data_IF_355894610226
#
_entry.id   IF_355894610226
#
_cell.length_a   1.000
_cell.length_b   1.000
_cell.length_c   1.000
_cell.angle_alpha   90.00
_cell.angle_beta   90.00
_cell.angle_gamma   90.00
#
_symmetry.space_group_name_H-M   'P 1'
#
loop_
_entity.id
_entity.type
_entity.pdbx_description
1 polymer ?
#
# COMPACT_ATOMS: atom_id res chain seq x y z
N UNK A 1 30.69 -52.86 22.77
CA UNK A 1 31.80 -51.87 22.52
C UNK A 1 31.28 -50.71 22.67
N UNK A 2 32.69 -50.17 22.92
CA UNK A 2 31.74 -48.55 23.57
C UNK A 2 31.06 -47.39 23.34
N UNK A 3 30.12 -46.63 24.04
CA UNK A 3 29.85 -45.61 23.99
C UNK A 3 30.42 -44.64 24.15
N UNK A 4 30.41 -43.28 24.06
CA UNK A 4 30.67 -42.04 25.08
C UNK A 4 30.31 -41.23 23.28
N UNK A 5 29.63 -39.89 23.22
CA UNK A 5 30.13 -38.88 24.29
C UNK A 5 29.07 -38.03 24.00
N UNK A 6 29.00 -36.92 25.17
CA UNK A 6 28.02 -35.88 25.28
C UNK A 6 26.92 -35.58 26.27
N UNK A 7 27.40 -35.20 27.28
CA UNK A 7 26.74 -34.30 28.34
C UNK A 7 25.78 -33.07 27.65
N UNK A 8 25.27 -32.40 27.87
CA UNK A 8 24.23 -31.43 27.98
C UNK A 8 23.02 -31.42 28.67
N UNK A 9 23.85 -30.43 30.42
CA UNK A 9 22.66 -30.01 31.25
C UNK A 9 21.64 -29.09 30.73
N UNK A 10 20.23 -29.50 30.91
CA UNK A 10 19.75 -28.40 30.62
C UNK A 10 18.30 -27.94 32.04
N UNK A 11 19.00 -27.03 32.61
CA UNK A 11 18.20 -26.58 33.94
C UNK A 11 16.78 -26.51 33.94
N UNK A 12 15.91 -26.75 34.61
CA UNK A 12 14.46 -26.38 34.79
C UNK A 12 14.06 -25.36 35.54
N UNK A 13 13.33 -24.29 35.25
CA UNK A 13 12.87 -23.28 36.70
C UNK A 13 11.46 -23.26 35.50
N UNK A 14 10.61 -23.35 36.04
CA UNK A 14 8.84 -23.17 36.62
C UNK A 14 8.49 -22.33 37.38
N UNK A 15 8.31 -21.08 37.20
CA UNK A 15 7.45 -20.33 38.14
C UNK A 15 6.04 -19.43 37.83
N UNK A 16 5.56 -19.89 38.13
CA UNK A 16 3.84 -19.98 38.28
C UNK A 16 3.36 -17.91 38.16
N UNK A 17 2.12 -18.04 37.29
CA UNK A 17 1.44 -16.67 37.75
C UNK A 17 0.49 -16.49 38.99
N UNK A 18 0.16 -15.50 39.11
CA UNK A 18 -0.81 -14.39 40.30
C UNK A 18 -0.05 -13.42 40.32
N UNK A 19 -0.67 -11.90 41.11
CA UNK A 19 -2.04 -11.29 40.80
C UNK A 19 -1.95 -10.23 41.26
N UNK A 20 -3.04 -9.71 41.36
CA UNK A 20 -3.41 -7.88 40.88
C UNK A 20 -2.86 -7.53 42.38
N UNK A 21 -2.57 -5.88 42.65
CA UNK A 21 -3.60 -5.40 42.92
C UNK A 21 -2.99 -3.43 42.74
N UNK A 22 -4.08 -2.64 43.05
CA UNK A 22 -4.21 -0.98 42.48
C UNK A 22 -3.51 -0.31 43.42
N UNK A 23 -3.14 0.53 43.03
CA UNK A 23 -3.62 1.82 43.55
C UNK A 23 -2.76 3.04 42.61
N UNK A 24 -3.62 4.19 42.51
CA UNK A 24 -3.72 5.52 41.45
C UNK A 24 -2.76 6.48 41.87
N UNK A 25 -2.56 7.39 40.44
CA UNK A 25 -2.50 8.67 40.42
C UNK A 25 -0.86 9.43 40.55
N UNK A 26 -0.23 9.83 39.64
CA UNK A 26 0.24 11.04 39.73
C UNK A 26 0.36 11.47 38.04
N UNK A 27 -0.65 12.51 38.19
CA UNK A 27 -0.30 13.42 36.33
C UNK A 27 0.87 13.74 35.95
N UNK A 28 1.34 13.54 34.99
CA UNK A 28 2.26 13.71 34.09
C UNK A 28 2.32 14.55 33.15
N UNK A 29 1.81 15.47 32.25
CA UNK A 29 1.28 16.36 31.46
C UNK A 29 2.19 15.79 29.88
N UNK A 30 2.65 15.23 29.36
CA UNK A 30 3.39 15.08 28.00
C UNK A 30 3.55 16.36 27.43
N UNK A 31 4.67 16.69 27.07
CA UNK A 31 4.93 18.38 26.33
C UNK A 31 4.89 18.58 25.20
N UNK A 32 4.47 19.42 24.87
CA UNK A 32 3.93 20.10 23.57
C UNK A 32 4.97 20.41 22.48
N UNK A 33 4.91 19.66 21.39
CA UNK A 33 5.91 19.98 20.76
C UNK A 33 6.10 21.11 20.21
N UNK A 34 7.08 21.53 19.72
CA UNK A 34 7.13 23.04 18.94
C UNK A 34 6.62 22.97 17.50
N UNK A 35 5.57 23.92 17.67
CA UNK A 35 4.64 23.86 16.15
C UNK A 35 6.05 24.89 14.73
N UNK A 36 6.79 24.29 14.09
CA UNK A 36 7.54 25.38 13.26
C UNK A 36 8.00 24.11 12.47
N UNK A 37 7.09 23.68 11.38
CA UNK A 37 7.50 22.81 10.05
C UNK A 37 6.91 24.03 8.85
N UNK A 38 7.82 25.27 8.62
CA UNK A 38 7.71 25.88 7.26
C UNK A 38 7.23 25.44 6.09
N UNK A 39 5.88 25.32 5.67
CA UNK A 39 5.27 24.36 4.63
C UNK A 39 6.34 24.81 3.53
N UNK A 40 6.84 24.40 2.70
CA UNK A 40 7.58 24.26 1.79
C UNK A 40 6.76 24.11 1.04
N UNK A 41 6.17 25.20 -0.09
CA UNK A 41 5.10 24.99 -1.58
C UNK A 41 5.97 24.02 -2.44
N UNK A 42 4.72 23.34 -2.70
CA UNK A 42 5.89 21.92 -3.53
C UNK A 42 6.25 22.66 -4.97
N UNK A 43 7.46 22.39 -5.01
CA UNK A 43 7.73 22.76 -6.77
C UNK A 43 6.74 22.00 -7.71
N UNK A 44 5.88 23.08 -8.25
CA UNK A 44 4.98 22.11 -9.69
C UNK A 44 5.86 22.06 -10.45
N UNK A 45 6.56 20.96 -10.86
CA UNK A 45 6.66 20.54 -12.04
C UNK A 45 5.74 20.75 -13.07
N UNK A 46 6.18 22.22 -14.29
CA UNK A 46 5.10 22.41 -15.38
C UNK A 46 5.31 20.94 -16.35
N UNK A 47 4.97 20.21 -16.48
CA UNK A 47 4.82 19.39 -18.01
C UNK A 47 3.61 17.75 -17.39
N UNK A 48 3.73 17.26 -18.18
CA UNK A 48 2.21 16.42 -18.35
C UNK A 48 3.35 15.29 -17.26
N UNK A 49 2.50 14.86 -16.22
CA UNK A 49 3.19 13.63 -15.71
C UNK A 49 3.07 11.82 -16.12
N UNK A 50 4.98 11.86 -16.47
CA UNK A 50 4.38 10.51 -17.46
C UNK A 50 4.88 9.48 -16.83
N UNK A 51 4.75 7.93 -16.45
CA UNK A 51 5.52 6.93 -16.01
C UNK A 51 5.27 5.43 -16.88
N UNK A 52 6.56 5.12 -16.94
CA UNK A 52 6.45 4.00 -17.62
C UNK A 52 6.68 2.91 -16.71
N UNK A 53 5.65 1.90 -17.03
CA UNK A 53 5.81 0.67 -16.15
C UNK A 53 5.89 -0.79 -17.05
N UNK A 54 6.87 -1.28 -16.74
CA UNK A 54 7.61 -2.56 -17.32
C UNK A 54 6.70 -3.91 -16.94
N UNK A 55 6.72 -4.38 -17.84
CA UNK A 55 6.29 -6.22 -17.49
C UNK A 55 7.06 -6.93 -18.28
N UNK A 56 6.44 -8.13 -17.94
CA UNK A 56 7.01 -9.56 -18.72
C UNK A 56 6.72 -9.47 -20.43
N UNK A 57 5.45 -8.93 -20.43
CA UNK A 57 5.20 -8.57 -21.71
C UNK A 57 5.57 -7.47 -22.43
N UNK A 58 6.07 -6.50 -21.56
CA UNK A 58 6.61 -5.45 -22.76
C UNK A 58 6.60 -3.78 -21.50
N UNK A 59 7.20 -2.84 -22.10
CA UNK A 59 6.83 -1.67 -21.69
C UNK A 59 5.84 -0.68 -22.22
N UNK A 60 5.19 -0.02 -21.17
CA UNK A 60 3.73 0.99 -21.63
C UNK A 60 4.19 2.39 -20.84
N UNK A 61 3.76 3.34 -21.76
CA UNK A 61 3.78 4.50 -20.82
C UNK A 61 2.65 5.31 -21.04
N UNK A 62 2.01 5.71 -19.36
CA UNK A 62 1.24 6.15 -19.10
C UNK A 62 1.39 7.68 -19.21
N UNK A 63 0.55 8.29 -19.19
CA UNK A 63 -0.17 10.15 -19.12
C UNK A 63 -0.66 10.49 -18.35
N UNK A 64 -0.34 11.01 -17.06
CA UNK A 64 -1.63 11.00 -15.93
C UNK A 64 -2.55 12.06 -16.24
N UNK A 65 -3.60 12.12 -16.33
CA UNK A 65 -4.12 13.58 -15.99
C UNK A 65 -4.07 14.56 -15.25
N UNK A 66 -3.89 16.19 -15.45
CA UNK A 66 -4.06 17.31 -14.54
C UNK A 66 -5.38 17.35 -14.13
N UNK A 67 -6.52 16.97 -14.46
CA UNK A 67 -7.89 16.83 -14.30
C UNK A 67 -8.24 16.14 -12.65
N UNK A 68 -7.33 14.59 -12.57
CA UNK A 68 -7.78 14.22 -11.55
C UNK A 68 -6.08 13.96 -10.64
N UNK A 69 -6.17 15.50 -9.85
CA UNK A 69 -5.09 15.85 -9.30
C UNK A 69 -4.93 14.52 -8.02
N UNK A 70 -5.71 14.63 -7.21
CA UNK A 70 -5.80 13.73 -6.09
C UNK A 70 -5.21 12.24 -6.75
N UNK A 71 -5.83 11.79 -7.30
CA UNK A 71 -4.95 10.11 -8.29
C UNK A 71 -4.13 9.96 -8.60
N UNK A 72 -3.73 11.52 -9.44
CA UNK A 72 -2.36 11.95 -10.03
C UNK A 72 -1.21 11.74 -9.11
N UNK A 73 -1.46 12.57 -8.18
CA UNK A 73 -0.65 12.43 -6.91
C UNK A 73 -0.44 11.45 -6.28
N UNK A 74 -1.79 10.79 -5.94
CA UNK A 74 -1.17 9.36 -5.20
C UNK A 74 -0.60 7.92 -6.03
N UNK A 75 -1.04 8.16 -7.10
CA UNK A 75 -0.22 7.42 -7.99
C UNK A 75 1.50 7.41 -8.39
N UNK A 76 1.59 9.04 -8.45
CA UNK A 76 3.04 8.90 -8.17
C UNK A 76 3.86 8.74 -7.21
N UNK A 77 3.20 9.24 -6.15
CA UNK A 77 3.48 9.19 -4.35
C UNK A 77 3.97 7.27 -4.40
N UNK A 78 3.05 6.61 -4.63
CA UNK A 78 3.00 5.31 -4.67
C UNK A 78 4.06 4.41 -5.80
N UNK A 79 4.20 5.14 -6.81
CA UNK A 79 5.27 4.70 -7.88
C UNK A 79 6.51 5.06 -7.22
N UNK A 80 7.10 6.36 -6.92
CA UNK A 80 8.09 6.46 -5.94
C UNK A 80 8.52 5.97 -4.61
N UNK A 81 7.31 5.02 -4.25
CA UNK A 81 7.48 4.26 -2.96
C UNK A 81 8.08 2.74 -3.60
N UNK A 82 8.33 2.59 -4.80
CA UNK A 82 8.16 0.77 -5.41
C UNK A 82 7.23 0.00 -4.66
N UNK A 83 6.13 0.64 -4.12
CA UNK A 83 4.94 -0.12 -4.12
C UNK A 83 4.22 -0.86 -5.22
N UNK A 84 4.37 -0.47 -6.35
CA UNK A 84 3.88 -1.16 -7.53
C UNK A 84 5.34 -2.51 -8.19
N UNK A 85 6.13 -2.39 -7.38
CA UNK A 85 7.26 -3.42 -7.95
C UNK A 85 6.70 -4.60 -7.39
N UNK A 86 6.84 -5.51 -8.79
CA UNK A 86 6.58 -6.99 -8.34
C UNK A 86 5.20 -7.10 -8.59
N UNK A 87 4.68 -6.11 -8.85
CA UNK A 87 2.73 -6.57 -8.39
C UNK A 87 2.29 -7.33 -9.74
N UNK A 88 1.22 -8.06 -10.09
CA UNK A 88 0.66 -8.77 -11.31
C UNK A 88 -0.44 -8.12 -11.30
N UNK A 89 -1.15 -8.09 -12.93
CA UNK A 89 -1.95 -8.18 -13.06
C UNK A 89 -3.04 -9.08 -12.97
N UNK A 90 -3.97 -8.97 -11.87
CA UNK A 90 -4.80 -10.32 -11.23
C UNK A 90 -6.01 -10.68 -11.92
N UNK A 91 -6.54 -9.72 -12.61
CA UNK A 91 -7.66 -9.60 -13.11
C UNK A 91 -7.61 -9.16 -14.66
N UNK A 92 -7.72 -10.04 -16.03
CA UNK A 92 -8.02 -9.69 -17.33
C UNK A 92 -8.86 -10.27 -17.35
N UNK A 93 -9.53 -9.42 -18.39
CA UNK A 93 -11.10 -9.44 -19.23
C UNK A 93 -11.04 -9.44 -20.56
N UNK A 94 -10.63 -10.10 -21.52
CA UNK A 94 -10.90 -9.76 -23.45
C UNK A 94 -11.41 -9.19 -23.59
N UNK A 95 -11.18 -8.17 -24.39
CA UNK A 95 -12.02 -6.79 -24.71
C UNK A 95 -12.61 -5.87 -23.72
N UNK A 96 -12.01 -5.77 -22.69
CA UNK A 96 -12.92 -5.13 -21.45
C UNK A 96 -11.84 -3.79 -20.91
N UNK A 97 -10.82 -4.82 -20.18
CA UNK A 97 -10.14 -4.39 -19.14
C UNK A 97 -8.74 -5.11 -18.31
N UNK A 98 -7.66 -4.55 -18.15
CA UNK A 98 -6.92 -5.22 -17.10
C UNK A 98 -6.80 -4.81 -15.34
N UNK A 99 -6.48 -5.06 -14.59
CA UNK A 99 -6.16 -4.68 -13.23
C UNK A 99 -5.40 -5.29 -12.39
N UNK A 100 -5.05 -4.58 -12.00
CA UNK A 100 -3.74 -4.59 -11.15
C UNK A 100 -3.74 -3.66 -9.65
N UNK A 101 -2.32 -3.86 -8.91
CA UNK A 101 -1.96 -2.73 -7.59
C UNK A 101 -3.13 -3.49 -7.42
N UNK A 102 -2.92 -4.68 -6.48
CA UNK A 102 -3.03 -5.19 -5.55
C UNK A 102 -1.89 -5.63 -4.58
N UNK A 103 -1.46 -5.01 -3.29
CA UNK A 103 -0.18 -5.12 -2.95
C UNK A 103 0.04 -6.29 -1.96
N UNK A 104 -1.52 -7.96 -2.19
CA UNK A 104 -1.26 -9.09 -1.61
C UNK A 104 -0.88 -9.61 -2.90
N UNK A 105 -0.61 -9.42 -4.15
CA UNK A 105 -0.13 -9.93 -5.51
C UNK A 105 1.28 -10.20 -5.57
N UNK A 106 2.12 -9.51 -4.77
CA UNK A 106 3.63 -9.67 -5.05
C UNK A 106 3.98 -11.10 -4.76
N UNK A 107 3.36 -12.21 -4.12
CA UNK A 107 3.42 -13.73 -4.11
C UNK A 107 2.42 -14.32 -3.96
N UNK A 108 1.56 -13.88 -4.29
CA UNK A 108 -0.23 -14.58 -4.23
C UNK A 108 0.43 -16.63 -5.00
N UNK A 109 -0.12 -17.34 -4.07
CA UNK A 109 0.02 -18.39 -5.00
C UNK A 109 -0.95 -18.74 -5.57
N UNK A 110 -1.43 -19.37 -6.85
CA UNK A 110 -2.77 -19.84 -7.45
C UNK A 110 -3.74 -20.17 -7.11
N UNK A 111 -4.60 -19.69 -7.19
CA UNK A 111 -6.02 -19.57 -6.43
C UNK A 111 -6.41 -18.90 -5.65
N UNK A 112 -4.97 -18.18 -4.83
CA UNK A 112 -5.72 -16.98 -3.92
C UNK A 112 -6.90 -16.07 -4.63
N UNK A 113 -7.73 -15.44 -3.98
CA UNK A 113 -8.37 -14.41 -4.67
C UNK A 113 -7.54 -12.67 -4.09
N UNK A 114 -7.46 -12.23 -5.23
CA UNK A 114 -6.81 -11.01 -5.56
C UNK A 114 -8.37 -10.00 -5.80
N UNK A 115 -8.22 -8.78 -5.38
CA UNK A 115 -8.87 -7.32 -6.07
C UNK A 115 -9.87 -6.94 -4.79
N UNK A 116 -9.78 -7.06 -3.56
CA UNK A 116 -10.29 -6.72 -2.49
C UNK A 116 -10.21 -5.48 -2.01
N UNK A 117 -8.62 -4.98 -2.39
CA UNK A 117 -7.95 -4.30 -1.98
C UNK A 117 -7.07 -4.37 -0.25
N UNK A 118 -5.91 -4.62 -0.76
CA UNK A 118 -5.05 -4.90 0.45
C UNK A 118 -4.93 -3.98 0.92
N UNK A 119 -4.44 -3.61 2.69
CA UNK A 119 -3.26 -3.00 3.10
C UNK A 119 -4.12 -2.20 3.23
N UNK A 120 -3.32 -1.04 4.29
CA UNK A 120 -3.77 0.85 4.88
C UNK A 120 -3.50 1.21 4.05
N UNK A 121 -4.34 1.37 2.92
CA UNK A 121 -3.83 1.98 1.54
C UNK A 121 -5.12 3.41 2.09
N UNK A 122 -4.39 4.33 1.68
CA UNK A 122 -5.15 6.00 1.61
C UNK A 122 -6.57 5.61 0.58
N UNK A 123 -7.63 5.77 1.04
CA UNK A 123 -9.03 6.32 0.03
C UNK A 123 -8.85 7.24 -0.18
N UNK A 124 -9.20 7.27 -1.70
CA UNK A 124 -9.15 8.62 -2.67
C UNK A 124 -10.79 9.28 -2.76
N UNK A 125 -11.07 10.54 -2.52
CA UNK A 125 -12.33 10.72 -3.13
C UNK A 125 -12.18 10.91 -4.26
N UNK A 126 -13.71 10.25 -4.97
CA UNK A 126 -14.22 10.08 -6.62
C UNK A 126 -13.85 11.22 -7.48
N UNK A 127 -12.91 11.39 -8.11
CA UNK A 127 -12.61 12.61 -8.88
C UNK A 127 -13.22 12.49 -10.42
N UNK A 128 -14.86 12.42 -10.58
CA UNK A 128 -15.52 12.20 -11.47
C UNK A 128 -15.52 13.76 -12.66
N UNK A 129 -15.26 13.45 -14.28
CA UNK A 129 -15.15 14.42 -14.68
C UNK A 129 -16.01 14.07 -16.31
N UNK A 130 -17.06 15.08 -16.53
CA UNK A 130 -17.68 14.19 -17.78
C UNK A 130 -17.12 14.25 -18.78
N UNK A 131 -15.50 15.12 -19.12
CA UNK A 131 -14.83 14.82 -20.41
C UNK A 131 -13.95 14.01 -20.62
N UNK A 132 -13.98 13.26 -19.27
CA UNK A 132 -13.13 11.86 -18.94
C UNK A 132 -13.88 10.83 -18.38
N UNK A 133 -13.52 10.02 -19.98
CA UNK A 133 -14.77 8.75 -20.21
C UNK A 133 -13.44 7.84 -20.39
N UNK A 134 -14.18 6.41 -19.91
CA UNK A 134 -13.72 4.93 -19.92
C UNK A 134 -13.61 4.58 -21.69
N UNK A 135 -12.34 5.00 -22.27
CA UNK A 135 -11.89 4.23 -23.46
C UNK A 135 -10.72 3.36 -23.96
N UNK A 136 -10.51 2.51 -24.64
CA UNK A 136 -8.87 1.79 -25.06
C UNK A 136 -7.75 2.87 -24.59
N UNK A 137 -7.35 2.04 -24.06
CA UNK A 137 -5.80 2.67 -23.47
C UNK A 137 -6.20 3.74 -21.83
N UNK A 138 -7.31 4.08 -21.67
CA UNK A 138 -7.63 4.91 -20.29
C UNK A 138 -7.04 4.00 -19.53
N UNK A 139 -6.39 4.64 -18.37
CA UNK A 139 -6.27 4.46 -16.84
C UNK A 139 -7.39 4.95 -15.56
N UNK A 140 -7.34 4.01 -15.10
CA UNK A 140 -8.51 4.83 -14.11
C UNK A 140 -7.98 4.04 -13.05
N UNK A 141 -8.77 4.95 -12.12
CA UNK A 141 -8.48 4.07 -10.40
C UNK A 141 -9.98 3.03 -10.29
N UNK A 142 -9.44 1.61 -9.87
CA UNK A 142 -10.71 0.69 -9.16
C UNK A 142 -10.93 1.42 -8.16
N UNK A 143 -12.24 0.90 -7.84
CA UNK A 143 -13.15 1.48 -6.72
C UNK A 143 -14.26 0.15 -6.45
N UNK A 144 -14.95 -0.04 -5.03
CA UNK A 144 -15.74 -0.28 -4.82
C UNK A 144 -17.11 0.18 -4.62
N UNK A 145 -18.32 -0.20 -3.98
CA UNK A 145 -19.44 0.58 -4.33
C UNK A 145 -19.64 1.95 -3.37
N UNK A 146 -18.76 2.40 -2.75
CA UNK A 146 -19.17 3.29 -1.91
C UNK A 146 -18.91 4.27 -2.69
N UNK A 147 -19.82 5.27 -2.48
CA UNK A 147 -20.24 6.73 -3.19
C UNK A 147 -19.20 7.79 -2.77
N UNK A 148 -18.24 7.71 -1.60
CA UNK A 148 -17.53 8.83 -1.24
C UNK A 148 -16.19 8.51 -1.35
N UNK A 149 -15.89 7.71 -2.01
CA UNK A 149 -14.68 6.87 -2.10
C UNK A 149 -14.03 5.66 -3.02
#
# INVERSE_FOLDING_TARGET
MFNYTGALRLVFALITSFGASSLQAQNRKPAAKPAHAKAVAPVVKTGPVRICIYTDSGSMIIKLSDSTPLHRDNFVKLVKQGFYDSLIFHRVIPQFMIQGGDPTSKNAMPGIMLGNGGGDMQRIPAEFHPTLFHKKGALAAARDGNPEK
#
